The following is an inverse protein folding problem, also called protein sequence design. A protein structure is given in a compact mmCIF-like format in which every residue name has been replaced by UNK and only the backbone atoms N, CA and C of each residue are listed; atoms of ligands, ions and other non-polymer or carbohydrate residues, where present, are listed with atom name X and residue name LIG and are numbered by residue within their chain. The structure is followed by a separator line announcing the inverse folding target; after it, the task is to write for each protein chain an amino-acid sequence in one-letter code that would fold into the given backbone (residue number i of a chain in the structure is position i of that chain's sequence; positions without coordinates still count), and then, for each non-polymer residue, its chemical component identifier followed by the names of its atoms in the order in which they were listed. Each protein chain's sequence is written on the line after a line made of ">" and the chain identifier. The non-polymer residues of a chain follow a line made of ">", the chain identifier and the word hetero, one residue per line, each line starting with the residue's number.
data_IF_208503746235
#
_entry.id   IF_208503746235
#
_cell.length_a   1.000
_cell.length_b   1.000
_cell.length_c   1.000
_cell.angle_alpha   90.00
_cell.angle_beta   90.00
_cell.angle_gamma   90.00
#
_symmetry.space_group_name_H-M   'P 1'
#
loop_
_entity.id
_entity.type
_entity.pdbx_description
1 polymer ?
#
# COMPACT_ATOMS: atom_id res chain seq x y z
N UNK A 1 -50.56 -36.77 -3.41
CA UNK A 1 -50.53 -35.50 -2.55
C UNK A 1 -48.99 -35.29 -2.25
N UNK A 2 -48.00 -35.94 -2.40
CA UNK A 2 -46.67 -36.36 -2.18
C UNK A 2 -45.39 -35.43 -3.26
N UNK A 3 -45.59 -35.05 -4.13
CA UNK A 3 -45.15 -34.01 -5.54
C UNK A 3 -44.89 -32.85 -5.35
N UNK A 4 -45.54 -32.00 -4.64
CA UNK A 4 -45.53 -30.89 -4.69
C UNK A 4 -45.40 -30.05 -3.23
N UNK A 5 -44.69 -30.90 -1.74
CA UNK A 5 -44.44 -30.63 -1.15
C UNK A 5 -42.57 -30.43 -0.98
N UNK A 6 -42.12 -31.15 -1.54
CA UNK A 6 -40.66 -31.01 -2.35
C UNK A 6 -40.13 -29.69 -3.14
N UNK A 7 -41.17 -29.34 -4.27
CA UNK A 7 -40.71 -27.96 -4.71
C UNK A 7 -40.97 -27.04 -3.70
N UNK A 8 -42.32 -26.77 -2.58
CA UNK A 8 -42.47 -25.72 -1.94
C UNK A 8 -41.19 -26.30 -0.78
N UNK A 9 -40.38 -26.69 -0.58
CA UNK A 9 -39.54 -26.87 0.37
C UNK A 9 -37.84 -26.38 -0.06
N UNK A 10 -37.81 -26.95 -1.91
CA UNK A 10 -37.15 -26.37 -2.01
C UNK A 10 -37.18 -25.16 -2.33
N UNK A 11 -38.03 -24.60 -3.25
CA UNK A 11 -38.32 -22.79 -3.08
C UNK A 11 -38.05 -22.24 -1.66
N UNK A 12 -38.63 -22.91 -0.21
CA UNK A 12 -38.78 -21.84 0.40
C UNK A 12 -36.92 -21.98 0.82
N UNK A 13 -36.16 -22.91 0.59
CA UNK A 13 -34.83 -22.93 0.92
C UNK A 13 -33.72 -22.10 -0.10
N UNK A 14 -34.50 -22.29 -1.28
CA UNK A 14 -33.97 -21.52 -2.17
C UNK A 14 -34.20 -19.47 -1.71
N UNK A 15 -35.45 -19.70 -1.00
CA UNK A 15 -36.21 -18.07 -0.22
C UNK A 15 -35.00 -18.02 0.95
N UNK A 16 -34.08 -18.68 1.57
CA UNK A 16 -33.37 -18.86 2.80
C UNK A 16 -32.16 -18.89 2.24
N UNK A 17 -31.52 -18.74 0.98
CA UNK A 17 -30.10 -18.63 0.42
C UNK A 17 -30.71 -17.36 -0.31
N UNK A 18 -31.17 -16.48 -0.21
CA UNK A 18 -31.73 -15.24 -0.70
C UNK A 18 -31.51 -14.34 0.18
N UNK A 19 -29.97 -13.58 -0.02
CA UNK A 19 -29.92 -12.59 1.15
C UNK A 19 -29.39 -12.25 2.52
N UNK A 20 -27.75 -13.26 2.56
CA UNK A 20 -26.73 -12.58 3.17
C UNK A 20 -26.11 -10.99 2.10
N UNK A 21 -27.08 -10.21 2.32
CA UNK A 21 -26.79 -9.06 1.33
C UNK A 21 -25.40 -8.62 2.11
N UNK A 22 -24.40 -8.76 0.70
CA UNK A 22 -22.97 -8.57 1.44
C UNK A 22 -23.05 -6.62 1.30
N UNK A 23 -23.02 -7.02 2.29
CA UNK A 23 -23.17 -4.80 2.45
C UNK A 23 -21.30 -4.23 2.28
N UNK A 24 -21.59 -3.59 1.07
CA UNK A 24 -20.86 -2.81 0.37
C UNK A 24 -21.17 -1.61 0.68
N UNK A 25 -19.92 -0.35 1.12
CA UNK A 25 -19.79 1.27 1.64
C UNK A 25 -19.49 1.79 0.74
N UNK A 26 -19.79 2.64 -0.73
CA UNK A 26 -19.09 3.14 -1.65
C UNK A 26 -19.14 5.10 -1.14
N UNK A 27 -18.05 5.62 -1.14
CA UNK A 27 -18.28 7.04 -0.74
C UNK A 27 -19.11 7.82 -2.31
N UNK A 28 -20.34 8.59 -2.29
CA UNK A 28 -20.82 9.24 -2.82
C UNK A 28 -20.56 10.35 -2.99
N UNK A 29 -19.96 11.02 -2.36
CA UNK A 29 -19.86 12.30 -2.03
C UNK A 29 -18.77 12.76 -3.17
N UNK A 30 -18.91 13.38 -4.06
CA UNK A 30 -18.06 14.85 -4.91
C UNK A 30 -16.88 14.86 -4.55
N UNK A 31 -15.79 15.65 -5.92
CA UNK A 31 -14.92 15.96 -5.02
C UNK A 31 -14.88 16.94 -3.71
N UNK A 32 -13.67 16.97 -3.23
CA UNK A 32 -14.22 18.27 -1.85
C UNK A 32 -13.40 17.34 -0.81
N UNK A 33 -13.64 18.36 0.48
CA UNK A 33 -13.13 18.16 2.02
C UNK A 33 -14.21 17.80 2.40
N UNK A 34 -14.79 16.73 2.91
CA UNK A 34 -14.81 15.76 3.97
C UNK A 34 -14.69 15.85 5.32
N UNK A 35 -15.57 16.49 6.35
CA UNK A 35 -14.84 15.83 7.81
C UNK A 35 -16.47 15.18 8.59
N UNK A 36 -16.84 13.97 8.85
CA UNK A 36 -17.79 13.16 9.20
C UNK A 36 -17.74 12.61 11.31
N UNK A 37 -18.49 13.23 11.58
CA UNK A 37 -17.90 12.90 12.90
C UNK A 37 -17.71 11.52 13.64
N UNK A 38 -18.56 10.66 12.50
CA UNK A 38 -18.10 9.05 12.86
C UNK A 38 -18.80 8.49 11.22
N UNK A 39 -18.43 7.28 10.74
CA UNK A 39 -18.95 7.10 9.51
C UNK A 39 -20.03 6.23 9.40
N UNK A 40 -20.74 5.76 10.35
CA UNK A 40 -22.47 5.42 10.42
C UNK A 40 -23.20 6.77 10.37
N UNK A 41 -22.46 7.96 10.84
CA UNK A 41 -23.53 9.42 10.51
C UNK A 41 -23.01 9.71 9.36
N UNK A 42 -22.56 9.56 8.47
CA UNK A 42 -22.07 10.37 7.22
C UNK A 42 -23.60 9.56 6.40
N UNK A 43 -23.96 10.92 5.35
CA UNK A 43 -24.91 10.90 4.46
C UNK A 43 -24.42 10.25 3.16
N UNK A 44 -23.50 10.84 3.17
CA UNK A 44 -22.08 10.10 1.34
C UNK A 44 -22.29 8.49 1.37
N UNK A 45 -22.65 7.98 2.16
CA UNK A 45 -22.90 6.19 1.76
C UNK A 45 -23.80 6.03 1.06
N UNK A 46 -23.18 5.17 -0.21
CA UNK A 46 -24.22 4.58 -0.86
C UNK A 46 -25.47 3.90 -0.27
N UNK A 47 -25.28 3.16 0.35
CA UNK A 47 -25.61 2.24 1.91
C UNK A 47 -26.19 3.14 2.93
N UNK A 48 -27.53 4.00 3.23
CA UNK A 48 -27.86 4.93 4.13
C UNK A 48 -27.94 3.97 5.65
N UNK A 49 -27.70 2.77 5.70
CA UNK A 49 -27.66 2.45 6.75
C UNK A 49 -26.41 1.83 7.05
N UNK A 50 -24.97 2.01 7.26
CA UNK A 50 -24.07 1.10 7.96
C UNK A 50 -24.53 0.64 9.50
N UNK A 51 -24.51 -0.30 10.09
CA UNK A 51 -24.69 -0.91 10.38
C UNK A 51 -23.29 -2.07 11.25
N UNK A 52 -22.56 -1.03 12.02
CA UNK A 52 -21.60 -1.71 12.66
C UNK A 52 -21.83 -2.71 14.15
N UNK A 53 -21.74 -3.73 13.75
CA UNK A 53 -21.17 -4.66 14.68
C UNK A 53 -20.59 -6.30 15.01
N UNK A 54 -20.10 -6.85 15.47
CA UNK A 54 -19.05 -7.78 15.38
C UNK A 54 -19.68 -9.03 14.48
N UNK A 55 -20.79 -8.75 13.75
CA UNK A 55 -20.93 -10.12 12.85
C UNK A 55 -22.17 -9.03 11.58
N UNK A 56 -22.08 -7.77 11.22
CA UNK A 56 -22.30 -7.50 10.50
C UNK A 56 -21.88 -5.98 9.84
N UNK A 57 -20.16 -6.13 10.02
CA UNK A 57 -19.29 -5.43 9.29
C UNK A 57 -19.82 -5.32 7.37
N UNK A 58 -19.12 -4.15 7.43
CA UNK A 58 -19.26 -3.88 5.03
C UNK A 58 -18.22 -5.13 4.94
N UNK A 59 -18.40 -5.82 4.05
CA UNK A 59 -17.23 -6.20 3.33
C UNK A 59 -16.47 -5.33 2.40
N UNK A 60 -16.96 -4.27 1.87
CA UNK A 60 -16.04 -3.60 0.98
C UNK A 60 -15.89 -1.83 1.57
N UNK A 61 -14.56 -0.97 1.86
CA UNK A 61 -15.33 0.34 1.60
C UNK A 61 -14.55 0.71 0.61
N UNK A 62 -15.04 1.67 -0.54
CA UNK A 62 -14.73 2.21 -1.73
C UNK A 62 -14.71 3.98 -1.44
N UNK A 63 -13.43 4.48 -1.77
CA UNK A 63 -13.67 5.99 -1.42
C UNK A 63 -12.74 6.57 -2.63
N UNK A 64 -13.47 7.15 -3.61
CA UNK A 64 -13.36 7.38 -5.29
C UNK A 64 -13.33 9.10 -5.70
N UNK A 65 -13.81 9.63 -4.68
CA UNK A 65 -14.53 11.05 -4.98
C UNK A 65 -13.51 12.30 -5.45
N UNK A 66 -11.95 12.14 -5.39
CA UNK A 66 -11.03 13.03 -5.75
C UNK A 66 -10.97 14.28 -5.01
N UNK A 67 -10.92 14.50 -3.72
CA UNK A 67 -10.07 15.07 -2.70
C UNK A 67 -9.92 14.79 -1.06
N UNK A 68 -10.65 14.72 0.00
CA UNK A 68 -10.16 14.41 1.20
C UNK A 68 -11.31 14.04 2.03
N UNK A 69 -11.36 12.76 2.94
CA UNK A 69 -12.24 12.64 3.76
C UNK A 69 -11.46 11.98 4.71
N UNK A 70 -12.31 12.68 5.48
CA UNK A 70 -11.73 12.83 7.35
C UNK A 70 -12.91 12.02 7.94
N UNK A 71 -13.32 10.66 9.14
CA UNK A 71 -13.49 10.42 9.30
C UNK A 71 -13.37 10.18 10.80
N UNK A 72 -13.75 10.60 11.69
CA UNK A 72 -13.74 11.23 13.37
C UNK A 72 -12.89 12.06 13.60
N UNK A 73 -12.45 11.52 15.12
CA UNK A 73 -11.38 12.65 15.44
C UNK A 73 -10.76 11.66 16.50
N UNK A 74 -9.55 12.19 17.29
CA UNK A 74 -8.73 11.89 17.92
C UNK A 74 -8.96 11.38 19.45
N UNK A 75 -10.31 12.22 19.87
CA UNK A 75 -10.77 12.00 21.15
C UNK A 75 -12.18 10.78 21.55
N UNK A 76 -12.80 10.60 20.00
CA UNK A 76 -13.72 10.05 19.97
C UNK A 76 -13.41 8.19 20.03
N UNK A 77 -14.13 7.77 21.00
CA UNK A 77 -13.52 6.46 21.48
C UNK A 77 -14.14 5.28 20.65
N UNK A 78 -14.79 5.55 19.83
CA UNK A 78 -15.63 4.56 18.70
C UNK A 78 -16.34 5.36 17.25
N UNK A 79 -15.12 4.88 16.38
CA UNK A 79 -14.99 5.46 15.06
C UNK A 79 -14.69 4.72 13.78
N UNK A 80 -14.43 3.03 14.18
CA UNK A 80 -14.06 2.54 13.55
C UNK A 80 -14.46 1.93 12.08
N UNK A 81 -14.25 1.80 11.25
CA UNK A 81 -15.01 1.30 10.14
C UNK A 81 -14.40 0.34 10.09
N UNK A 82 -14.97 -0.45 10.25
CA UNK A 82 -14.35 -2.35 10.37
C UNK A 82 -14.74 -3.06 8.89
N UNK A 83 -14.39 -3.85 8.69
CA UNK A 83 -14.54 -4.98 7.47
C UNK A 83 -15.01 -6.25 8.08
N UNK A 84 -15.24 -7.23 7.09
CA UNK A 84 -15.54 -8.54 7.78
C UNK A 84 -14.33 -9.06 7.37
N UNK A 85 -14.14 -10.53 7.84
CA UNK A 85 -13.50 -11.21 7.41
C UNK A 85 -13.41 -11.44 5.26
N UNK A 86 -12.15 -11.68 4.81
CA UNK A 86 -11.93 -11.23 3.82
C UNK A 86 -12.34 -10.44 3.42
N UNK A 87 -12.58 -8.66 3.83
CA UNK A 87 -12.95 -7.36 3.45
C UNK A 87 -11.98 -6.88 2.31
N UNK A 88 -12.31 -5.70 1.91
CA UNK A 88 -11.40 -4.77 1.33
C UNK A 88 -11.96 -3.32 1.19
N UNK A 89 -10.64 -2.30 1.52
CA UNK A 89 -10.35 -1.38 1.02
C UNK A 89 -9.99 -0.30 0.13
N UNK A 90 -10.56 0.52 -0.90
CA UNK A 90 -10.02 0.94 -1.84
C UNK A 90 -10.14 2.72 -1.94
N UNK A 91 -8.92 2.90 -1.91
CA UNK A 91 -8.83 5.09 -2.23
C UNK A 91 -8.56 4.85 -3.48
N UNK A 92 -8.83 5.32 -4.74
CA UNK A 92 -8.68 5.92 -5.73
C UNK A 92 -9.08 7.35 -5.89
N UNK A 93 -8.83 7.78 -7.51
CA UNK A 93 -8.90 9.10 -8.00
C UNK A 93 -8.17 10.34 -7.45
N UNK A 94 -7.45 10.37 -6.33
CA UNK A 94 -6.55 10.94 -6.21
C UNK A 94 -7.19 11.16 -4.69
N UNK A 95 -7.70 10.59 -3.89
CA UNK A 95 -8.37 10.72 -2.63
C UNK A 95 -7.72 10.67 -1.55
N UNK A 96 -7.54 11.23 -0.58
CA UNK A 96 -6.84 11.35 0.27
C UNK A 96 -8.09 10.89 1.88
N UNK A 97 -7.82 9.70 2.55
CA UNK A 97 -8.35 8.74 3.84
C UNK A 97 -8.27 9.15 4.44
N UNK A 98 -8.64 9.63 5.75
CA UNK A 98 -7.72 9.92 7.13
C UNK A 98 -8.82 9.41 8.05
N UNK A 99 -8.66 8.02 9.32
CA UNK A 99 -9.58 7.63 9.56
C UNK A 99 -8.67 7.40 11.00
N UNK A 100 -9.57 7.99 12.35
CA UNK A 100 -9.77 8.11 13.38
C UNK A 100 -10.10 6.90 14.24
N UNK A 101 -8.89 5.96 15.36
CA UNK A 101 -9.36 4.99 15.67
C UNK A 101 -8.70 5.23 16.82
N UNK A 102 -9.34 5.27 17.81
CA UNK A 102 -8.76 5.10 19.54
C UNK A 102 -9.15 3.72 19.78
N UNK A 103 -7.81 2.96 20.50
CA UNK A 103 -7.58 1.86 21.18
C UNK A 103 -7.51 0.17 20.05
N UNK A 104 -6.96 -0.67 20.70
CA UNK A 104 -6.61 -1.94 19.94
C UNK A 104 -6.90 -2.20 18.60
N UNK A 105 -7.94 -2.17 18.29
CA UNK A 105 -8.72 -2.41 17.11
C UNK A 105 -8.49 -2.73 16.15
N UNK A 106 -8.46 -3.64 15.56
CA UNK A 106 -7.88 -4.34 14.31
C UNK A 106 -8.87 -3.79 13.01
N UNK A 107 -8.57 -3.63 11.83
CA UNK A 107 -8.87 -3.52 10.93
C UNK A 107 -8.47 -4.62 9.54
N UNK A 108 -9.11 -5.39 9.18
CA UNK A 108 -9.28 -6.47 8.51
C UNK A 108 -9.66 -6.35 7.00
N UNK A 109 -8.48 -7.04 6.02
CA UNK A 109 -8.93 -7.50 4.63
C UNK A 109 -7.92 -6.87 3.93
N UNK A 110 -8.23 -6.61 2.42
CA UNK A 110 -6.88 -6.48 1.35
C UNK A 110 -7.33 -4.91 1.25
N UNK A 111 -5.85 -4.36 0.84
CA UNK A 111 -5.94 -3.04 0.60
C UNK A 111 -5.80 -2.53 -0.52
N UNK A 112 -6.17 -1.49 -1.39
CA UNK A 112 -5.45 -0.92 -2.29
C UNK A 112 -5.87 0.59 -2.36
N UNK A 113 -4.59 1.17 -2.64
CA UNK A 113 -4.46 2.47 -2.46
C UNK A 113 -3.83 3.18 -3.56
N UNK A 114 -4.43 3.72 -4.51
CA UNK A 114 -4.06 4.17 -6.23
C UNK A 114 -2.97 5.10 -6.23
N UNK A 115 -2.58 5.26 -7.71
CA UNK A 115 -1.15 6.17 -7.53
C UNK A 115 -2.05 7.29 -7.08
N UNK A 116 -1.32 8.40 -6.32
CA UNK A 116 -1.87 9.93 -5.80
C UNK A 116 -3.11 9.93 -5.19
N UNK A 117 -3.31 8.83 -4.64
CA UNK A 117 -4.28 8.39 -3.54
C UNK A 117 -3.43 8.15 -2.16
N UNK A 118 -4.09 8.52 -0.91
CA UNK A 118 -3.45 7.78 0.42
C UNK A 118 -4.81 7.51 1.27
N UNK A 119 -4.58 6.34 2.25
CA UNK A 119 -5.06 5.64 3.19
C UNK A 119 -4.57 5.95 4.60
N UNK A 120 -4.92 6.53 5.50
CA UNK A 120 -4.15 7.01 6.77
C UNK A 120 -4.96 6.51 8.02
N UNK A 121 -4.71 5.39 8.73
CA UNK A 121 -6.02 5.00 9.62
C UNK A 121 -4.79 5.63 10.92
N UNK A 122 -5.30 6.63 11.33
CA UNK A 122 -4.95 6.82 12.63
C UNK A 122 -4.74 6.64 13.69
N UNK A 123 -3.75 6.47 14.82
CA UNK A 123 -3.91 6.11 16.47
C UNK A 123 -4.74 4.93 16.57
N UNK A 124 -4.59 3.70 15.96
CA UNK A 124 -5.03 2.46 15.40
C UNK A 124 -3.87 1.49 14.81
N UNK A 125 -3.73 0.07 15.26
CA UNK A 125 -3.27 -0.71 14.43
C UNK A 125 -3.88 -1.35 13.51
N UNK A 126 -3.13 -2.10 12.48
CA UNK A 126 -4.01 -2.51 11.10
C UNK A 126 -3.55 -4.01 11.73
N UNK A 127 -4.52 -5.01 11.67
CA UNK A 127 -4.17 -6.65 11.52
C UNK A 127 -4.58 -6.95 9.88
N UNK A 128 -3.39 -7.20 9.07
CA UNK A 128 -3.92 -8.35 8.13
C UNK A 128 -4.29 -9.86 8.32
N UNK A 129 -4.97 -10.20 7.73
CA UNK A 129 -5.24 -11.52 7.42
C UNK A 129 -4.53 -12.56 6.79
N UNK A 130 -4.43 -12.17 5.61
CA UNK A 130 -3.96 -12.99 4.28
C UNK A 130 -4.31 -12.35 2.86
N UNK A 131 -3.16 -12.14 1.84
CA UNK A 131 -3.51 -11.67 0.36
C UNK A 131 -1.87 -10.62 0.21
N UNK A 132 -2.52 -10.13 -1.02
CA UNK A 132 -1.71 -8.97 -1.14
C UNK A 132 -2.76 -7.82 -1.17
N UNK A 133 -2.07 -6.46 -0.97
CA UNK A 133 -2.19 -5.22 -0.62
C UNK A 133 -1.24 -4.45 -1.89
N UNK A 134 -2.19 -3.66 -2.32
CA UNK A 134 -1.87 -3.00 -3.59
C UNK A 134 -1.73 -1.40 -2.93
N UNK A 135 -0.26 -0.83 -2.81
CA UNK A 135 -0.01 0.46 -2.48
C UNK A 135 0.70 0.98 -3.78
N UNK A 136 0.04 1.79 -4.09
CA UNK A 136 0.66 2.33 -5.60
C UNK A 136 0.29 4.26 -4.98
N UNK A 137 -0.18 4.56 -4.09
CA UNK A 137 0.04 5.53 -2.84
C UNK A 137 0.61 5.35 -2.23
N UNK A 138 0.03 5.99 -1.01
CA UNK A 138 0.30 6.26 0.35
C UNK A 138 -0.37 5.33 1.29
N UNK A 139 -0.22 4.03 2.18
CA UNK A 139 -0.49 4.06 3.13
C UNK A 139 0.04 4.05 5.00
N UNK A 140 -0.56 4.62 5.19
CA UNK A 140 -0.02 5.35 6.47
C UNK A 140 -0.85 4.67 7.60
N UNK A 141 -0.09 3.88 8.88
CA UNK A 141 -0.51 3.16 9.76
C UNK A 141 0.00 3.97 10.94
N UNK A 142 -1.17 4.34 12.24
CA UNK A 142 -0.67 5.47 12.86
C UNK A 142 0.11 4.69 14.50
N UNK A 143 -0.57 3.52 14.40
CA UNK A 143 0.31 2.41 15.51
C UNK A 143 1.17 1.38 14.82
N UNK A 144 0.47 -0.31 15.06
CA UNK A 144 1.51 -1.15 14.42
C UNK A 144 0.34 -1.76 13.62
N UNK A 145 1.35 -2.54 12.46
CA UNK A 145 1.24 -3.78 11.23
C UNK A 145 1.06 -4.92 11.92
N UNK A 146 0.08 -5.66 12.18
CA UNK A 146 0.14 -7.09 12.81
C UNK A 146 -0.56 -8.12 11.90
N UNK A 147 -0.69 -8.89 11.96
CA UNK A 147 -0.96 -9.65 11.56
C UNK A 147 -2.34 -10.80 12.12
N UNK A 148 -2.88 -11.05 11.43
CA UNK A 148 -4.35 -12.08 12.56
C UNK A 148 -3.36 -13.37 13.03
N UNK A 149 -3.67 -13.67 14.59
CA UNK A 149 -3.20 -15.12 15.03
C UNK A 149 -3.41 -16.16 13.88
N UNK A 150 -5.09 -16.24 13.36
CA UNK A 150 -5.07 -17.52 12.96
C UNK A 150 -4.08 -17.48 11.58
N UNK A 151 -3.61 -16.63 11.22
CA UNK A 151 -2.81 -16.38 9.54
C UNK A 151 -1.17 -16.80 9.69
N UNK A 152 -0.78 -17.52 11.04
CA UNK A 152 0.77 -17.84 11.10
C UNK A 152 1.08 -18.57 10.27
N UNK A 153 2.56 -17.98 9.44
CA UNK A 153 2.92 -18.77 8.82
C UNK A 153 2.69 -18.80 7.14
N UNK A 154 1.45 -17.19 6.60
CA UNK A 154 1.06 -17.53 5.69
C UNK A 154 1.81 -16.38 5.16
N UNK A 155 2.18 -16.25 3.22
CA UNK A 155 2.74 -15.34 2.83
C UNK A 155 1.88 -13.93 2.64
N UNK A 156 2.20 -12.59 3.49
CA UNK A 156 1.30 -11.65 2.69
C UNK A 156 2.15 -10.55 1.91
N UNK A 157 1.83 -10.11 0.65
CA UNK A 157 2.18 -9.64 -0.29
C UNK A 157 2.01 -7.76 -0.06
N UNK A 158 3.34 -7.31 0.13
CA UNK A 158 2.73 -5.72 -0.19
C UNK A 158 2.98 -5.64 -1.24
N UNK A 159 2.13 -5.05 -2.17
CA UNK A 159 2.67 -5.35 -4.00
C UNK A 159 2.63 -3.59 -3.86
N UNK A 160 3.98 -2.54 -4.19
CA UNK A 160 4.46 -1.16 -4.60
C UNK A 160 4.28 -0.88 -5.33
N UNK A 161 3.45 -0.12 -6.32
CA UNK A 161 3.89 1.01 -6.98
C UNK A 161 4.59 1.44 -7.25
N UNK A 162 5.51 2.36 -7.79
CA UNK A 162 6.41 3.28 -8.52
C UNK A 162 7.05 3.89 -7.43
N UNK A 163 5.50 4.93 -7.01
CA UNK A 163 5.69 5.98 -6.04
C UNK A 163 5.19 5.56 -4.22
N UNK A 164 4.70 4.07 -4.82
CA UNK A 164 4.44 3.44 -3.16
C UNK A 164 4.89 3.45 -2.14
N UNK A 165 4.26 3.72 -0.96
CA UNK A 165 4.56 4.15 0.39
C UNK A 165 3.78 3.54 1.10
N UNK A 166 4.55 2.59 1.91
CA UNK A 166 4.25 2.43 3.47
C UNK A 166 4.85 2.64 4.92
N UNK A 167 3.90 3.25 5.70
CA UNK A 167 4.37 3.83 6.78
C UNK A 167 4.10 3.01 8.26
N UNK A 168 4.37 2.99 9.25
CA UNK A 168 3.55 2.47 10.03
C UNK A 168 4.57 3.61 11.42
N UNK A 169 3.80 4.39 12.31
CA UNK A 169 3.83 5.14 13.74
C UNK A 169 4.74 4.17 14.90
N UNK A 170 4.72 2.70 14.55
CA UNK A 170 5.01 2.47 15.54
C UNK A 170 6.15 0.69 15.01
N UNK A 171 5.22 -0.14 14.61
CA UNK A 171 5.83 -1.54 14.55
C UNK A 171 5.38 -2.37 13.52
N UNK A 172 6.03 -2.57 13.10
CA UNK A 172 6.02 -3.71 12.17
C UNK A 172 6.08 -5.33 12.48
N UNK A 173 4.90 -6.18 13.00
CA UNK A 173 4.89 -7.86 13.87
C UNK A 173 4.91 -8.53 12.82
N UNK A 174 5.85 -9.52 12.81
CA UNK A 174 5.70 -10.31 11.58
C UNK A 174 5.26 -11.66 11.83
N UNK A 175 5.23 -11.77 13.13
CA UNK A 175 4.22 -13.17 14.22
C UNK A 175 4.39 -14.20 13.71
N UNK A 176 5.64 -14.70 12.71
CA UNK A 176 5.69 -15.68 12.18
C UNK A 176 5.38 -16.26 10.94
N UNK A 177 4.80 -14.77 10.03
CA UNK A 177 4.46 -15.27 8.76
C UNK A 177 5.94 -14.33 7.79
N UNK A 178 5.41 -14.91 6.56
CA UNK A 178 6.01 -14.51 5.54
C UNK A 178 5.79 -12.90 4.73
N UNK A 179 6.71 -12.40 4.92
CA UNK A 179 6.44 -11.20 4.00
C UNK A 179 7.21 -10.72 3.00
N UNK A 180 6.36 -10.27 1.86
CA UNK A 180 7.09 -10.46 0.14
C UNK A 180 6.60 -8.53 0.15
N UNK A 181 7.49 -8.08 -0.66
CA UNK A 181 7.79 -7.06 -1.25
C UNK A 181 7.85 -7.07 -2.33
N UNK A 182 6.95 -5.95 -3.54
CA UNK A 182 6.84 -6.27 -4.51
C UNK A 182 6.82 -5.24 -5.38
N UNK A 183 6.83 -5.18 -6.92
CA UNK A 183 6.60 -3.73 -7.59
C UNK A 183 7.36 -3.94 -8.56
N UNK A 184 7.69 -2.70 -9.43
CA UNK A 184 8.26 -2.34 -10.40
C UNK A 184 9.94 -1.45 -10.50
N UNK A 185 10.92 -1.91 -10.81
CA UNK A 185 11.77 -0.71 -10.78
C UNK A 185 12.29 -0.49 -12.32
N UNK A 186 12.67 1.08 -12.56
CA UNK A 186 12.69 1.13 -14.23
C UNK A 186 14.31 1.37 -13.69
N UNK A 187 15.47 0.43 -14.36
CA UNK A 187 16.81 0.44 -14.39
C UNK A 187 17.40 1.51 -15.21
N UNK A 188 16.09 2.30 -16.08
CA UNK A 188 16.82 3.20 -16.51
C UNK A 188 17.71 2.50 -18.11
N UNK A 189 18.23 3.16 -18.81
CA UNK A 189 19.15 3.12 -20.00
C UNK A 189 20.10 4.15 -20.40
N UNK A 190 21.91 3.53 -20.22
CA UNK A 190 22.68 4.79 -20.17
C UNK A 190 24.30 3.65 -19.35
N UNK A 191 25.47 4.21 -19.49
CA UNK A 191 26.35 3.97 -19.37
C UNK A 191 27.10 4.06 -18.25
N UNK A 192 26.31 4.43 -17.30
CA UNK A 192 27.01 4.77 -15.85
C UNK A 192 26.15 4.39 -15.08
N UNK A 193 27.02 3.63 -14.07
CA UNK A 193 25.57 2.51 -13.00
C UNK A 193 26.32 3.13 -12.13
N UNK A 194 24.43 3.23 -10.92
CA UNK A 194 25.06 3.88 -9.91
C UNK A 194 23.98 2.79 -8.40
N UNK A 195 24.20 2.70 -7.25
CA UNK A 195 23.55 2.19 -6.76
C UNK A 195 22.86 3.17 -5.90
N UNK A 196 21.27 3.03 -6.43
CA UNK A 196 19.94 3.22 -5.60
C UNK A 196 19.26 2.49 -4.58
N UNK A 197 18.84 3.14 -3.41
CA UNK A 197 18.08 2.99 -2.91
C UNK A 197 16.72 3.50 -2.84
N UNK A 198 15.36 2.62 -2.21
CA UNK A 198 13.96 2.63 -2.49
C UNK A 198 13.88 2.23 -0.59
N UNK A 199 12.53 3.18 -0.16
CA UNK A 199 12.33 3.01 1.42
C UNK A 199 10.79 1.85 0.70
N UNK A 200 10.96 1.05 1.29
CA UNK A 200 10.07 -0.46 1.15
C UNK A 200 9.06 0.11 2.24
N UNK A 201 9.23 -0.03 3.43
CA UNK A 201 8.67 0.35 4.48
C UNK A 201 9.53 1.38 5.51
N UNK A 202 8.52 2.09 5.84
CA UNK A 202 8.70 3.54 6.99
C UNK A 202 8.28 2.97 8.40
N UNK A 203 9.05 2.49 9.45
CA UNK A 203 8.49 2.13 10.23
C UNK A 203 9.46 2.80 11.27
N UNK A 204 8.39 3.90 12.41
CA UNK A 204 9.49 4.71 13.39
C UNK A 204 10.04 4.06 14.39
N UNK A 205 10.08 2.72 14.73
CA UNK A 205 9.96 2.02 15.97
C UNK A 205 10.98 0.77 15.61
N UNK A 206 10.26 -0.55 14.88
CA UNK A 206 11.26 -1.92 15.09
C UNK A 206 10.27 -2.84 14.10
N UNK A 207 11.00 -3.67 13.92
CA UNK A 207 10.74 -4.94 13.01
C UNK A 207 10.92 -5.83 14.28
N UNK A 208 9.63 -6.89 14.29
CA UNK A 208 9.51 -8.33 15.17
C UNK A 208 9.78 -7.69 16.58
N UNK A 209 9.04 -7.60 18.16
CA UNK A 209 9.00 -7.90 18.72
C UNK A 209 10.13 -6.63 19.33
N UNK A 210 10.00 -6.42 20.92
CA UNK A 210 11.15 -5.69 21.40
C UNK A 210 12.60 -5.87 21.95
N UNK A 211 12.78 -6.95 21.41
CA UNK A 211 14.54 -7.71 21.37
C UNK A 211 14.84 -7.48 19.96
N UNK A 212 15.78 -6.31 19.42
CA UNK A 212 16.37 -6.36 18.14
C UNK A 212 16.69 -7.61 17.38
N UNK A 213 16.09 -9.08 16.96
CA UNK A 213 16.49 -9.85 16.15
C UNK A 213 17.71 -9.12 15.01
N UNK A 214 18.42 -9.83 15.20
CA UNK A 214 19.51 -9.19 13.68
C UNK A 214 18.87 -9.10 12.54
N UNK A 215 18.98 -7.69 12.20
CA UNK A 215 17.82 -7.42 10.90
C UNK A 215 18.34 -8.16 9.92
N UNK A 216 19.66 -8.53 9.97
CA UNK A 216 19.89 -9.59 8.84
C UNK A 216 19.86 -10.79 8.38
N UNK A 217 19.25 -11.47 9.65
CA UNK A 217 18.50 -12.58 10.17
C UNK A 217 16.93 -12.89 9.17
N UNK A 218 16.36 -11.38 9.94
CA UNK A 218 15.06 -11.47 9.24
C UNK A 218 14.85 -11.06 7.78
N UNK A 219 15.88 -10.86 7.03
CA UNK A 219 15.86 -10.85 5.28
C UNK A 219 16.47 -12.17 4.84
N UNK A 220 16.32 -13.75 5.65
CA UNK A 220 16.72 -14.70 5.31
C UNK A 220 15.77 -15.86 5.31
N UNK A 221 14.40 -15.58 5.03
CA UNK A 221 13.09 -16.06 4.82
C UNK A 221 12.10 -15.24 4.98
N UNK A 222 12.04 -14.74 6.11
CA UNK A 222 10.65 -13.92 6.74
C UNK A 222 10.17 -12.84 6.01
N UNK A 223 11.51 -12.11 5.24
CA UNK A 223 11.50 -10.77 4.37
C UNK A 223 12.08 -10.56 3.30
N UNK A 224 11.08 -10.76 1.95
CA UNK A 224 11.52 -10.90 0.57
C UNK A 224 11.20 -9.80 -0.13
N UNK A 225 11.33 -9.80 -1.07
CA UNK A 225 11.58 -9.04 -2.19
C UNK A 225 11.66 -9.45 -3.74
N UNK A 226 10.55 -9.28 -4.37
CA UNK A 226 10.73 -9.52 -6.04
C UNK A 226 9.85 -8.65 -6.76
N UNK A 227 11.02 -7.86 -7.56
CA UNK A 227 10.71 -6.51 -8.46
C UNK A 227 10.95 -6.82 -9.25
N UNK A 228 9.82 -6.37 -10.58
CA UNK A 228 9.91 -6.59 -11.77
C UNK A 228 11.37 -5.36 -12.60
N UNK A 229 12.09 -5.85 -13.09
CA UNK A 229 13.73 -5.47 -13.09
C UNK A 229 14.52 -5.84 -12.81
N UNK A 230 14.74 -6.24 -11.40
CA UNK A 230 15.87 -6.67 -10.53
C UNK A 230 15.70 -8.28 -10.57
N UNK A 231 16.71 -9.22 -11.17
CA UNK A 231 16.65 -10.74 -10.81
C UNK A 231 18.03 -11.53 -10.04
N UNK A 232 18.82 -10.60 -9.62
CA UNK A 232 19.68 -11.29 -9.04
C UNK A 232 20.27 -10.81 -7.43
N UNK A 233 20.11 -11.51 -6.18
CA UNK A 233 20.27 -11.02 -5.07
C UNK A 233 21.71 -10.74 -5.23
N UNK A 234 22.15 -9.52 -4.58
CA UNK A 234 23.71 -9.48 -4.39
C UNK A 234 24.28 -8.50 -2.87
N UNK A 235 24.15 -9.02 -1.81
CA UNK A 235 24.37 -7.99 -0.84
C UNK A 235 25.86 -7.59 -0.85
N UNK A 236 26.82 -7.77 -1.71
CA UNK A 236 28.17 -7.71 -1.94
C UNK A 236 28.42 -6.61 -2.24
N UNK A 237 27.46 -5.75 -2.94
CA UNK A 237 27.29 -4.84 -3.92
C UNK A 237 27.81 -2.88 -2.96
N UNK A 238 28.44 -2.10 -3.42
CA UNK A 238 29.37 -1.17 -3.12
C UNK A 238 29.32 0.06 -4.23
N UNK A 239 29.54 1.03 -3.63
CA UNK A 239 28.93 2.23 -4.53
C UNK A 239 30.13 2.45 -5.51
N UNK A 240 31.04 2.51 -5.34
CA UNK A 240 32.69 2.59 -6.07
C UNK A 240 32.98 2.06 -7.43
N UNK A 241 32.11 0.77 -7.81
CA UNK A 241 32.49 -0.12 -8.64
C UNK A 241 31.59 -0.40 -9.82
N UNK A 242 30.51 -0.27 -9.74
CA UNK A 242 29.17 -0.56 -10.46
C UNK A 242 29.25 -0.44 -12.05
N UNK A 243 28.65 -1.78 -12.54
CA UNK A 243 29.45 -2.17 -14.10
C UNK A 243 27.78 -2.29 -14.48
N UNK A 244 28.20 -2.16 -15.89
CA UNK A 244 26.87 -3.12 -16.72
C UNK A 244 26.52 -4.71 -15.79
N UNK A 245 27.07 -5.16 -15.58
CA UNK A 245 27.04 -6.67 -15.03
C UNK A 245 26.14 -6.64 -13.72
N UNK A 246 26.16 -5.34 -13.17
CA UNK A 246 25.34 -5.51 -11.88
C UNK A 246 24.26 -4.88 -11.93
N UNK A 247 23.77 -4.60 -13.01
CA UNK A 247 22.18 -3.79 -13.63
C UNK A 247 21.31 -5.29 -13.54
N UNK A 248 20.35 -4.42 -12.89
CA UNK A 248 19.35 -5.12 -11.97
C UNK A 248 19.73 -6.58 -10.86
N UNK A 249 20.97 -6.23 -10.35
CA UNK A 249 21.46 -6.66 -8.53
C UNK A 249 20.68 -5.79 -7.76
N UNK A 250 20.32 -6.86 -6.70
CA UNK A 250 19.63 -5.76 -5.41
C UNK A 250 20.09 -6.69 -4.46
N UNK A 251 19.67 -6.29 -3.12
CA UNK A 251 19.74 -6.63 -2.01
C UNK A 251 18.56 -5.63 -0.98
N UNK A 252 17.66 -6.54 0.01
CA UNK A 252 17.53 -5.99 0.95
C UNK A 252 18.28 -5.80 2.14
N UNK A 253 18.37 -4.22 3.06
CA UNK A 253 18.79 -4.27 4.02
C UNK A 253 17.78 -3.03 4.81
N UNK A 254 18.81 -2.82 6.12
CA UNK A 254 18.24 -1.46 6.65
C UNK A 254 18.47 -0.15 6.64
N UNK A 255 17.83 0.83 6.52
CA UNK A 255 18.00 2.27 6.87
C UNK A 255 17.92 2.92 8.33
N UNK A 256 19.12 3.05 9.11
CA UNK A 256 17.70 3.10 10.20
C UNK A 256 16.32 2.00 11.10
N UNK A 257 15.75 2.34 10.82
CA UNK A 257 14.38 1.47 11.46
C UNK A 257 13.71 1.07 10.36
N UNK A 258 14.09 1.59 8.89
CA UNK A 258 13.52 1.30 7.96
C UNK A 258 13.67 0.16 6.80
N UNK A 259 12.86 -0.59 6.28
CA UNK A 259 13.10 -1.76 5.08
C UNK A 259 14.04 -0.70 3.96
N UNK A 260 14.72 -1.24 3.25
CA UNK A 260 14.85 -0.42 1.74
C UNK A 260 15.35 -1.75 1.52
N UNK A 261 15.18 -1.30 -0.11
CA UNK A 261 15.78 -1.57 -1.28
C UNK A 261 17.01 -1.43 -1.93
N UNK A 262 17.82 -1.82 -1.94
CA UNK A 262 19.16 -1.11 -2.91
C UNK A 262 18.87 -2.08 -4.00
N UNK A 263 19.74 -1.10 -5.06
CA UNK A 263 19.53 -1.88 -6.55
C UNK A 263 20.35 -1.17 -7.12
N UNK A 264 20.92 -1.76 -8.68
CA UNK A 264 22.06 -0.89 -9.07
C UNK A 264 20.54 -0.60 -10.66
N UNK A 265 21.10 0.61 -11.19
CA UNK A 265 20.62 1.36 -12.28
C UNK A 265 21.56 2.21 -12.67
N UNK A 266 21.26 2.16 -14.09
CA UNK A 266 21.86 3.15 -15.13
C UNK A 266 21.45 4.61 -14.48
N UNK A 267 22.67 5.77 -14.64
CA UNK A 267 22.22 6.91 -14.69
C UNK A 267 21.61 7.35 -16.43
N UNK A 268 20.38 8.11 -16.46
CA UNK A 268 20.13 8.18 -17.89
C UNK A 268 21.02 9.16 -18.45
N UNK A 269 21.48 8.98 -20.09
CA UNK A 269 22.39 10.01 -20.56
C UNK A 269 21.57 11.14 -20.50
N UNK A 270 22.66 12.84 -20.32
CA UNK A 270 21.87 14.12 -20.75
C UNK A 270 21.32 13.96 -22.06
N UNK A 271 20.34 14.00 -21.77
CA UNK A 271 19.52 14.03 -23.15
C UNK A 271 19.76 14.56 -24.30
N UNK A 272 20.53 14.32 -25.87
CA UNK A 272 21.21 14.99 -26.73
C UNK A 272 20.82 16.33 -27.00
N UNK A 273 19.05 16.45 -26.87
CA UNK A 273 18.45 17.48 -27.01
C UNK A 273 19.17 19.02 -25.87
N UNK A 274 19.79 18.49 -24.95
CA UNK A 274 20.55 19.73 -24.53
C UNK A 274 21.72 20.26 -24.79
N UNK A 275 22.17 19.00 -25.49
CA UNK A 275 23.29 19.23 -26.12
C UNK A 275 23.18 20.06 -27.37
N UNK A 276 22.18 19.59 -28.62
CA UNK A 276 21.65 19.84 -28.98
C UNK A 276 20.97 21.26 -28.94
N UNK A 277 20.48 21.66 -28.36
CA UNK A 277 20.05 22.78 -27.84
C UNK A 277 21.25 24.41 -27.31
N UNK A 278 22.27 23.80 -26.86
CA UNK A 278 23.62 24.18 -26.77
C UNK A 278 23.98 24.93 -27.69
N UNK A 279 24.58 23.50 -28.36
CA UNK A 279 25.23 24.11 -30.11
C UNK A 279 24.07 24.58 -30.85
N UNK A 280 23.26 24.47 -30.87
CA UNK A 280 21.94 25.25 -31.87
C UNK A 280 21.76 27.21 -31.14
N UNK A 281 22.45 27.26 -29.90
CA UNK A 281 22.36 28.73 -28.93
C UNK A 281 23.97 29.20 -29.42
N UNK A 282 24.89 28.37 -29.47
CA UNK A 282 26.49 28.08 -29.90
C UNK A 282 26.53 28.83 -31.60
N UNK A 283 25.96 28.24 -32.36
CA UNK A 283 25.79 28.46 -34.15
C UNK A 283 25.40 29.80 -34.08
N UNK A 284 24.49 30.18 -33.48
CA UNK A 284 23.10 31.11 -33.30
C UNK A 284 23.69 31.99 -33.10
N UNK A 285 25.26 32.29 -32.13
CA UNK A 285 25.93 33.48 -31.35
C UNK A 285 26.98 33.32 -32.58
N UNK A 286 27.50 32.55 -33.27
CA UNK A 286 28.47 33.21 -34.06
C UNK A 286 27.86 33.11 -35.71
N UNK A 287 26.83 32.71 -36.11
CA UNK A 287 26.11 33.27 -37.12
C UNK A 287 26.22 34.85 -36.38
N UNK A 288 25.53 35.49 -35.51
CA UNK A 288 25.04 37.04 -35.39
C UNK A 288 26.61 37.17 -35.43
N UNK A 289 27.60 36.95 -34.99
CA UNK A 289 29.15 37.46 -35.35
C UNK A 289 29.75 37.60 -36.33
N UNK A 290 29.68 36.47 -37.52
CA UNK A 290 29.90 36.49 -38.61
C UNK A 290 28.92 38.06 -39.95
N UNK A 291 27.59 38.15 -39.11
CA UNK A 291 27.06 39.42 -39.98
C UNK A 291 27.22 40.60 -39.59
N UNK A 292 28.83 40.79 -38.60
CA UNK A 292 29.30 42.02 -38.45
C UNK A 292 30.21 42.31 -39.27
#
# INVERSE_FOLDING_TARGET
>A
MKKHITIAALLAAGTALSGAAVQTATWTGAAGDYTVAQASAASNWDNQTLTWNSTSNPLAYTFDCGGSVTIGSSDDRWQGMYTSDGGSWTVSNNTNVTIYGVNDRTWTGNITVAAGSSLTINSSSLQLKDGTYNIDGALTIGWDIKFDAAAKGELHTFALGSAGTLTTGSRLYTDGNEIKFTGTVDLGSGSTYVLRQRTLFDGKSKINGDTAADITELFNDSITAEFAGLSTYDDSLDADALTAEDAGKYFLSTDGTNIVLNYVSAIPEPSAFGLLAGLGALALVASRRRRK
#
